data_IF_803854814189
#
_entry.id   IF_803854814189
#
_cell.length_a   1.000
_cell.length_b   1.000
_cell.length_c   1.000
_cell.angle_alpha   90.00
_cell.angle_beta   90.00
_cell.angle_gamma   90.00
#
_symmetry.space_group_name_H-M   'P 1'
#
loop_
_entity.id
_entity.type
_entity.pdbx_description
1 polymer ?
#
# COMPACT_ATOMS: atom_id res chain seq x y z
N UNK A 1 -16.49 -10.03 3.84
CA UNK A 1 -17.42 -10.26 2.87
C UNK A 1 -16.50 -10.12 1.65
N UNK A 2 -17.14 -10.41 0.30
CA UNK A 2 -17.02 -10.54 -0.57
C UNK A 2 -17.07 -8.83 -1.66
N UNK A 3 -15.76 -8.85 -2.51
CA UNK A 3 -16.31 -7.09 -3.09
C UNK A 3 -17.15 -6.85 -4.27
N UNK A 4 -17.93 -6.48 -4.25
CA UNK A 4 -19.18 -6.66 -5.22
C UNK A 4 -18.91 -6.14 -6.40
N UNK A 5 -19.75 -6.25 -7.80
CA UNK A 5 -19.21 -5.81 -8.96
C UNK A 5 -19.24 -4.33 -9.16
N UNK A 6 -19.66 -3.80 -8.69
CA UNK A 6 -20.01 -2.35 -8.50
C UNK A 6 -18.44 -1.67 -7.86
N UNK A 7 -18.04 -2.13 -6.70
CA UNK A 7 -16.72 -1.65 -6.31
C UNK A 7 -15.97 -1.97 -6.78
N UNK A 8 -15.80 -3.11 -7.95
CA UNK A 8 -14.71 -3.94 -8.12
C UNK A 8 -14.59 -2.42 -9.60
N UNK A 9 -15.86 -1.98 -10.42
CA UNK A 9 -15.56 -0.90 -11.65
C UNK A 9 -15.43 0.37 -10.84
N UNK A 10 -15.67 1.14 -9.87
CA UNK A 10 -14.97 1.84 -8.90
C UNK A 10 -13.35 1.74 -9.09
N UNK A 11 -12.84 1.09 -8.54
CA UNK A 11 -11.53 0.64 -8.03
C UNK A 11 -10.41 0.30 -9.15
N UNK A 12 -11.08 -0.16 -10.43
CA UNK A 12 -10.63 -0.16 -11.79
C UNK A 12 -10.77 1.37 -12.15
N UNK A 13 -11.88 2.16 -12.24
CA UNK A 13 -12.16 3.04 -12.69
C UNK A 13 -11.11 4.30 -12.09
N UNK A 14 -10.58 4.10 -11.12
CA UNK A 14 -9.19 4.57 -10.08
C UNK A 14 -7.80 4.31 -10.65
N UNK A 15 -7.89 3.00 -10.98
CA UNK A 15 -6.60 2.86 -11.42
C UNK A 15 -5.49 3.66 -12.39
N UNK A 16 -5.57 4.02 -13.13
CA UNK A 16 -4.85 5.14 -13.70
C UNK A 16 -4.67 6.57 -13.49
N UNK A 17 -5.17 7.10 -12.33
CA UNK A 17 -5.41 7.98 -11.30
C UNK A 17 -3.71 7.62 -10.20
N UNK A 18 -3.74 6.02 -10.15
CA UNK A 18 -2.75 5.98 -8.99
C UNK A 18 -1.42 5.51 -9.98
N UNK A 19 -1.63 5.28 -11.06
CA UNK A 19 -0.77 5.19 -12.05
C UNK A 19 -0.01 6.50 -12.19
N UNK A 20 -0.67 7.46 -12.34
CA UNK A 20 -0.13 9.29 -12.86
C UNK A 20 0.58 9.40 -11.65
N UNK A 21 -0.47 9.47 -10.24
CA UNK A 21 -0.09 10.06 -9.56
C UNK A 21 0.08 9.42 -8.03
N UNK A 22 0.39 8.26 -8.28
CA UNK A 22 0.61 7.38 -6.80
C UNK A 22 1.95 7.68 -6.32
N UNK A 23 2.82 7.72 -7.08
CA UNK A 23 4.16 8.32 -5.42
C UNK A 23 3.53 9.36 -5.05
N UNK A 24 2.63 10.00 -5.84
CA UNK A 24 2.67 11.97 -4.81
C UNK A 24 1.46 11.31 -3.61
N UNK A 25 0.71 10.38 -4.12
CA UNK A 25 -0.23 10.27 -2.83
C UNK A 25 0.54 9.13 -1.80
N UNK A 26 1.30 8.05 -2.11
CA UNK A 26 2.83 7.59 -1.24
C UNK A 26 3.04 8.27 -0.29
N UNK A 27 3.70 9.31 -0.72
CA UNK A 27 4.25 10.53 -0.20
C UNK A 27 3.43 11.52 0.97
N UNK A 28 2.42 11.39 0.38
CA UNK A 28 0.96 11.97 1.30
C UNK A 28 1.11 11.33 2.37
N UNK A 29 0.65 10.04 2.17
CA UNK A 29 0.24 8.83 3.43
C UNK A 29 1.59 8.66 4.08
N UNK A 30 2.95 8.40 3.47
CA UNK A 30 3.90 8.01 4.49
C UNK A 30 3.90 9.28 5.31
N UNK A 31 3.95 10.68 5.13
CA UNK A 31 4.36 12.04 5.83
C UNK A 31 3.17 11.68 7.03
N UNK A 32 1.44 11.60 6.77
CA UNK A 32 0.62 11.57 7.42
C UNK A 32 0.54 10.10 8.36
N UNK A 33 0.83 9.61 8.16
CA UNK A 33 1.06 8.20 8.68
C UNK A 33 1.97 8.22 9.89
N UNK A 34 3.10 8.68 9.46
CA UNK A 34 4.31 8.84 10.85
C UNK A 34 4.02 10.07 11.50
N UNK A 35 3.09 11.52 10.89
CA UNK A 35 2.72 12.50 12.03
C UNK A 35 1.74 11.65 13.12
N UNK A 36 0.79 11.02 12.80
CA UNK A 36 -0.25 10.62 13.31
C UNK A 36 -0.13 9.18 14.28
N UNK A 37 1.08 8.26 14.15
CA UNK A 37 1.76 6.94 14.32
C UNK A 37 3.24 7.52 14.38
N UNK A 38 4.02 8.05 15.14
CA UNK A 38 5.26 8.27 15.15
C UNK A 38 6.20 7.13 15.68
N UNK A 39 5.49 5.90 16.55
CA UNK A 39 5.73 4.62 16.67
C UNK A 39 6.17 3.70 15.49
N UNK A 40 5.55 3.67 14.57
CA UNK A 40 5.64 3.50 13.06
C UNK A 40 7.28 3.73 12.80
N UNK A 41 8.09 4.75 13.15
CA UNK A 41 9.46 4.95 12.72
C UNK A 41 10.56 3.88 13.46
N UNK A 42 9.99 3.25 14.44
CA UNK A 42 10.70 2.19 14.90
C UNK A 42 10.77 0.72 13.85
N UNK A 43 9.95 0.32 13.29
CA UNK A 43 9.39 -0.23 12.30
C UNK A 43 9.86 -0.49 10.92
N UNK A 44 9.98 0.90 10.46
CA UNK A 44 10.13 1.35 9.17
C UNK A 44 11.38 2.00 8.85
N UNK A 45 11.99 1.11 8.02
CA UNK A 45 13.47 1.41 7.75
C UNK A 45 13.74 3.19 7.35
N UNK A 46 14.20 3.83 7.88
CA UNK A 46 14.42 5.50 7.46
C UNK A 46 15.38 5.54 6.15
N UNK A 47 15.66 4.73 6.02
CA UNK A 47 17.20 4.76 4.89
C UNK A 47 15.97 4.38 3.62
N UNK A 48 15.07 3.51 3.33
CA UNK A 48 14.57 3.44 2.67
C UNK A 48 13.26 4.53 2.01
N UNK A 49 13.02 5.20 3.34
CA UNK A 49 12.00 5.87 3.09
C UNK A 49 12.60 7.57 2.33
N UNK A 50 14.33 8.07 3.18
CA UNK A 50 14.95 8.95 2.63
C UNK A 50 15.16 8.64 1.15
N UNK A 51 15.40 7.92 0.59
CA UNK A 51 15.72 7.48 -0.82
C UNK A 51 14.47 7.44 -1.48
N UNK A 52 13.21 7.51 -0.97
CA UNK A 52 11.86 7.39 -2.17
C UNK A 52 11.21 6.52 -2.88
N UNK A 53 12.54 5.18 -2.58
CA UNK A 53 12.00 4.00 -3.10
C UNK A 53 11.05 2.38 -2.21
N UNK A 54 10.64 3.74 -1.06
CA UNK A 54 9.41 2.79 -0.79
C UNK A 54 7.69 3.56 -0.83
N UNK A 55 7.86 4.60 -0.92
CA UNK A 55 6.24 5.31 -1.70
C UNK A 55 6.01 4.68 -2.95
N UNK A 56 7.57 5.10 -3.74
CA UNK A 56 6.72 3.70 -5.65
C UNK A 56 6.82 2.56 -5.28
N UNK A 57 7.35 1.43 -4.55
CA UNK A 57 6.64 0.61 -4.14
C UNK A 57 5.37 0.32 -3.64
N UNK A 58 5.35 0.87 -2.95
CA UNK A 58 4.14 0.63 -2.51
C UNK A 58 2.77 0.92 -3.53
N UNK A 59 2.89 2.38 -4.15
CA UNK A 59 1.85 2.75 -5.11
C UNK A 59 2.24 2.16 -5.98
N UNK A 60 2.94 1.03 -6.64
CA UNK A 60 3.42 0.23 -7.84
C UNK A 60 2.36 -1.03 -7.74
N UNK A 61 2.15 -1.53 -6.35
CA UNK A 61 1.34 -2.70 -5.39
C UNK A 61 0.14 -2.40 -5.56
N UNK A 62 -0.26 -1.12 -5.53
CA UNK A 62 -2.01 -0.86 -4.67
C UNK A 62 -2.63 -0.67 -6.37
N UNK A 63 -1.39 0.11 -7.54
CA UNK A 63 -2.20 0.21 -8.78
C UNK A 63 -2.06 -1.31 -9.27
N UNK A 64 -1.58 -1.99 -9.47
CA UNK A 64 -1.59 -3.64 -9.90
C UNK A 64 -2.31 -4.55 -9.42
N UNK A 65 -2.73 -3.94 -8.06
CA UNK A 65 -3.61 -4.92 -7.54
C UNK A 65 -5.24 -4.12 -8.13
N UNK A 66 -5.34 -2.92 -8.07
CA UNK A 66 -6.49 -2.51 -8.84
C UNK A 66 -6.45 -2.74 -10.30
N UNK A 67 -5.92 -2.71 -10.97
CA UNK A 67 -6.00 -3.27 -12.63
C UNK A 67 -6.33 -4.37 -12.35
N UNK A 68 -5.67 -5.17 -11.85
CA UNK A 68 -6.24 -6.55 -11.41
C UNK A 68 -7.22 -6.97 -10.12
N UNK A 69 -8.09 -6.41 -10.24
CA UNK A 69 -8.91 -6.60 -9.01
C UNK A 69 -9.99 -8.13 -9.46
N UNK A 70 -10.03 -8.16 -10.64
CA UNK A 70 -10.86 -9.38 -10.88
C UNK A 70 -10.34 -10.68 -10.65
N UNK A 71 -8.79 -10.83 -10.71
CA UNK A 71 -7.81 -11.73 -10.79
C UNK A 71 -6.66 -11.46 -9.76
N UNK A 72 -6.66 -11.41 -8.79
CA UNK A 72 -5.79 -11.23 -7.76
C UNK A 72 -4.57 -12.08 -7.53
N UNK A 73 -4.39 -13.13 -7.96
CA UNK A 73 -3.80 -14.31 -8.06
C UNK A 73 -2.41 -14.28 -9.10
N UNK A 74 -2.64 -13.13 -9.65
CA UNK A 74 -1.52 -12.86 -10.51
C UNK A 74 -0.23 -11.78 -9.75
N UNK A 75 -0.91 -11.69 -8.53
CA UNK A 75 -0.22 -10.70 -7.90
C UNK A 75 1.17 -11.73 -6.72
N UNK A 76 0.41 -12.84 -6.67
CA UNK A 76 1.21 -14.20 -5.68
C UNK A 76 2.47 -13.52 -5.83
N UNK A 77 3.16 -14.27 -6.65
CA UNK A 77 5.04 -13.99 -6.45
C UNK A 77 5.39 -12.44 -5.77
N UNK A 78 4.68 -11.65 -6.20
CA UNK A 78 5.00 -10.66 -5.00
C UNK A 78 4.48 -10.48 -4.02
N UNK A 79 3.69 -10.93 -3.57
CA UNK A 79 3.34 -10.95 -2.17
C UNK A 79 3.89 -11.83 -1.17
N UNK A 80 4.22 -13.16 -1.81
CA UNK A 80 5.54 -14.01 -1.43
C UNK A 80 6.26 -12.87 -0.88
N UNK A 81 7.40 -12.17 -2.10
CA UNK A 81 8.30 -11.75 -1.12
C UNK A 81 8.01 -10.87 -0.05
N UNK A 82 7.01 -9.63 -0.05
CA UNK A 82 6.50 -8.80 0.69
C UNK A 82 6.00 -9.53 1.72
N UNK A 83 5.66 -10.38 1.99
CA UNK A 83 4.84 -11.49 3.58
C UNK A 83 6.51 -12.04 3.53
N UNK A 84 7.10 -12.64 3.22
CA UNK A 84 8.75 -12.52 4.16
C UNK A 84 9.33 -11.37 4.50
N UNK A 85 8.94 -10.22 4.20
CA UNK A 85 9.62 -9.07 4.68
C UNK A 85 9.07 -8.91 5.80
N UNK A 86 7.39 -8.96 6.10
CA UNK A 86 6.54 -8.53 6.70
C UNK A 86 6.95 -9.25 7.93
N UNK A 87 6.75 -10.76 7.41
CA UNK A 87 7.19 -11.58 8.73
C UNK A 87 8.43 -11.65 9.22
N UNK A 88 9.75 -10.88 8.85
CA UNK A 88 11.27 -10.62 9.50
C UNK A 88 10.93 -9.26 9.51
N UNK A 89 10.22 -8.04 9.72
CA UNK A 89 9.77 -7.21 10.66
C UNK A 89 8.65 -7.17 11.82
N UNK A 90 8.45 -8.52 11.34
CA UNK A 90 7.45 -9.21 12.71
C UNK A 90 6.17 -8.05 12.76
N UNK A 91 5.79 -7.80 11.62
CA UNK A 91 4.56 -7.17 10.85
C UNK A 91 3.09 -8.01 11.46
N UNK A 92 2.44 -7.76 12.11
CA UNK A 92 1.46 -7.96 13.03
C UNK A 92 -0.21 -7.48 12.14
N UNK A 93 -1.18 -8.70 12.58
CA UNK A 93 -2.75 -7.95 11.77
C UNK A 93 -2.86 -6.88 12.26
N UNK A 94 -2.60 -6.43 13.19
CA UNK A 94 -3.00 -4.82 13.72
C UNK A 94 -2.58 -4.02 13.66
N UNK A 95 -1.15 -4.06 12.38
CA UNK A 95 -0.53 -2.97 12.17
C UNK A 95 -1.66 -2.47 10.66
N UNK A 96 -2.18 -3.29 10.16
CA UNK A 96 -3.28 -3.57 8.72
C UNK A 96 -4.21 -2.21 8.68
N UNK A 97 -5.12 -2.23 9.53
CA UNK A 97 -5.94 -0.90 9.96
C UNK A 97 -4.98 0.31 9.89
N UNK A 98 -4.31 0.49 10.70
CA UNK A 98 -3.84 1.78 10.86
C UNK A 98 -2.75 2.21 9.60
N UNK A 99 -2.29 1.09 8.56
CA UNK A 99 -2.12 1.96 6.96
C UNK A 99 -3.12 1.98 5.93
N UNK A 100 -4.17 1.01 6.43
CA UNK A 100 -5.58 1.62 5.29
C UNK A 100 -6.15 2.48 5.59
N UNK A 101 -6.35 3.11 6.96
CA UNK A 101 -6.93 4.40 7.22
C UNK A 101 -6.23 5.46 6.83
N UNK A 102 -4.96 5.48 7.36
CA UNK A 102 -3.92 6.70 6.81
C UNK A 102 -3.76 6.89 5.27
N UNK A 103 -4.24 5.33 4.48
CA UNK A 103 -4.02 5.40 2.57
C UNK A 103 -5.66 6.16 2.32
N UNK A 104 -6.27 6.15 2.71
CA UNK A 104 -7.60 6.03 2.97
C UNK A 104 -7.98 7.76 3.11
N UNK A 105 -7.02 8.54 3.32
CA UNK A 105 -6.74 9.75 4.07
C UNK A 105 -6.00 10.83 3.33
N UNK A 106 -4.66 10.02 2.13
CA UNK A 106 -3.97 10.46 1.17
C UNK A 106 -4.74 11.11 0.15
#
# INVERSE_FOLDING_TARGET
MSITQEQKAIIKSTAPILKENGKEITSIFYKQMFENHPELLDIFNQTNQKIGTQPLALANTIYFAAENIDNLQILMPQIKLIAHKHRALTIQPEHYPIVGKDLLLA
#
